data_IF_630496214497
#
_entry.id   IF_630496214497
#
_cell.length_a   1.000
_cell.length_b   1.000
_cell.length_c   1.000
_cell.angle_alpha   90.00
_cell.angle_beta   90.00
_cell.angle_gamma   90.00
#
_symmetry.space_group_name_H-M   'P 1'
#
loop_
_entity.id
_entity.type
_entity.pdbx_description
1 polymer ?
#
# COMPACT_ATOMS: atom_id res chain seq x y z
N UNK A 1 -16.21 9.36 16.68
CA UNK A 1 -15.45 10.66 16.56
C UNK A 1 -13.89 10.65 17.16
N UNK A 2 -12.97 11.09 16.81
CA UNK A 2 -11.89 10.88 17.25
C UNK A 2 -11.10 12.59 16.69
N UNK A 3 -10.09 13.07 17.24
CA UNK A 3 -9.31 14.53 17.44
C UNK A 3 -8.26 13.69 16.89
N UNK A 4 -7.47 13.90 15.88
CA UNK A 4 -6.16 13.65 15.49
C UNK A 4 -5.50 15.43 15.47
N UNK A 5 -4.34 15.50 16.09
CA UNK A 5 -3.30 16.72 16.05
C UNK A 5 -1.70 16.03 15.41
N UNK A 6 -1.67 16.57 14.32
CA UNK A 6 -0.24 16.23 12.94
C UNK A 6 0.57 17.55 12.97
N UNK A 7 1.84 16.87 13.67
CA UNK A 7 2.86 18.30 13.71
C UNK A 7 3.55 18.08 12.18
N UNK A 8 2.56 18.86 11.37
CA UNK A 8 3.07 18.98 10.09
C UNK A 8 4.17 20.58 10.16
N UNK A 9 5.54 19.78 9.70
CA UNK A 9 6.65 21.32 8.99
C UNK A 9 6.38 21.58 7.74
N UNK A 10 5.55 20.24 6.83
CA UNK A 10 5.47 20.88 5.46
C UNK A 10 4.02 19.85 4.78
N UNK A 11 3.59 20.45 3.84
CA UNK A 11 2.05 19.79 3.30
C UNK A 11 2.70 18.11 3.07
N UNK A 12 1.78 17.27 3.23
CA UNK A 12 1.77 15.77 2.76
C UNK A 12 0.53 15.38 2.21
N UNK A 13 0.77 14.06 2.09
CA UNK A 13 -0.13 13.38 1.34
C UNK A 13 -0.30 12.48 2.26
N UNK A 14 -1.60 11.85 2.80
CA UNK A 14 -1.80 11.34 3.62
C UNK A 14 -3.03 9.50 3.29
N UNK A 15 -2.95 8.77 4.00
CA UNK A 15 -4.16 7.82 3.48
C UNK A 15 -5.24 7.46 4.44
N UNK A 16 -6.09 7.68 4.41
CA UNK A 16 -7.09 6.72 5.44
C UNK A 16 -7.92 6.19 4.91
N UNK A 17 -8.32 4.23 4.87
CA UNK A 17 -8.66 3.48 3.60
C UNK A 17 -8.71 3.95 2.77
N UNK A 18 -9.97 4.22 1.77
CA UNK A 18 -9.40 4.34 0.06
C UNK A 18 -9.00 5.88 -0.07
N UNK A 19 -9.37 6.59 1.05
CA UNK A 19 -9.24 7.99 0.99
C UNK A 19 -7.94 9.11 0.58
N UNK A 20 -7.31 9.77 0.06
CA UNK A 20 -5.99 10.24 0.22
C UNK A 20 -6.70 11.60 0.58
N UNK A 21 -5.73 12.10 1.30
CA UNK A 21 -5.49 13.42 2.50
C UNK A 21 -4.64 14.01 2.01
N UNK A 22 -4.50 15.39 1.35
CA UNK A 22 -3.58 16.47 1.30
C UNK A 22 -3.75 17.62 2.75
N UNK A 23 -2.68 16.95 3.29
CA UNK A 23 -2.75 18.53 4.72
C UNK A 23 -1.42 19.25 4.68
N UNK A 24 -1.99 20.67 4.89
CA UNK A 24 -0.86 21.83 5.04
C UNK A 24 -0.95 21.85 6.41
N UNK A 25 0.41 22.52 7.09
CA UNK A 25 0.60 23.41 8.47
C UNK A 25 -0.53 23.93 9.08
N UNK A 26 -0.81 24.28 10.25
CA UNK A 26 -2.60 25.20 10.15
C UNK A 26 -3.48 24.79 9.55
N UNK A 27 -4.21 23.42 8.92
CA UNK A 27 -4.93 23.05 8.56
C UNK A 27 -6.09 22.47 9.36
N UNK A 28 -7.20 22.88 9.32
CA UNK A 28 -8.44 23.03 10.55
C UNK A 28 -9.47 21.72 9.92
N UNK A 29 -9.37 20.18 9.41
CA UNK A 29 -10.11 19.94 8.59
C UNK A 29 -10.90 18.89 9.38
N UNK A 30 -12.11 18.75 9.24
CA UNK A 30 -13.16 17.93 9.44
C UNK A 30 -13.48 16.78 8.49
N UNK A 31 -13.18 15.95 8.48
CA UNK A 31 -13.50 14.64 8.34
C UNK A 31 -14.60 13.87 8.06
N UNK A 32 -15.59 13.19 7.16
CA UNK A 32 -16.62 12.65 7.45
C UNK A 32 -15.99 11.79 6.46
N UNK A 33 -15.90 9.99 6.46
CA UNK A 33 -15.66 9.06 5.72
C UNK A 33 -16.91 8.59 5.45
N UNK A 34 -17.53 8.45 3.85
CA UNK A 34 -18.47 7.71 3.56
C UNK A 34 -17.86 5.86 3.50
N UNK A 35 -18.55 5.06 3.31
CA UNK A 35 -18.62 3.76 3.01
C UNK A 35 -17.96 3.22 1.71
N UNK A 36 -17.88 4.15 0.75
CA UNK A 36 -16.73 4.62 -0.67
C UNK A 36 -16.54 5.88 -0.34
N UNK A 37 -15.25 6.06 -1.56
CA UNK A 37 -14.42 7.29 -1.25
C UNK A 37 -15.43 8.28 -1.70
N UNK A 38 -16.21 8.86 -2.72
CA UNK A 38 -17.06 9.85 -3.00
C UNK A 38 -18.12 9.96 -2.71
N UNK A 39 -18.58 9.28 -1.29
CA UNK A 39 -19.89 9.65 -0.59
C UNK A 39 -18.83 10.52 1.00
N UNK A 40 -17.26 10.39 0.96
CA UNK A 40 -16.72 11.39 1.71
C UNK A 40 -16.97 12.75 1.76
N UNK A 41 -17.13 13.22 2.78
CA UNK A 41 -17.35 14.84 2.90
C UNK A 41 -16.32 15.92 3.63
N UNK A 42 -15.54 16.85 3.54
CA UNK A 42 -14.94 17.86 4.18
C UNK A 42 -15.05 19.16 4.57
N UNK A 43 -14.68 19.03 5.91
CA UNK A 43 -15.14 20.93 5.99
C UNK A 43 -13.99 21.21 6.72
N UNK A 44 -13.89 22.83 6.54
CA UNK A 44 -12.79 23.69 7.34
C UNK A 44 -11.69 23.49 6.39
N UNK A 45 -10.44 24.57 6.98
CA UNK A 45 -9.36 24.58 6.28
C UNK A 45 -8.94 23.35 5.61
N UNK A 46 -8.59 23.52 4.32
CA UNK A 46 -8.07 22.94 3.47
C UNK A 46 -8.82 21.71 2.99
N UNK A 47 -10.52 21.98 2.91
CA UNK A 47 -11.57 21.26 2.71
C UNK A 47 -11.24 21.11 0.41
N UNK A 48 -11.17 22.12 0.29
CA UNK A 48 -10.87 22.32 -0.89
C UNK A 48 -10.25 21.23 -1.99
N UNK A 49 -8.69 20.82 -1.54
CA UNK A 49 -7.82 20.20 -2.36
C UNK A 49 -8.50 18.78 -1.95
N UNK A 50 -9.17 18.15 -0.50
CA UNK A 50 -9.24 17.12 -0.19
C UNK A 50 -10.62 16.95 -0.94
N UNK A 51 -11.57 17.95 -1.12
CA UNK A 51 -12.85 17.50 -1.79
C UNK A 51 -12.25 17.16 -3.24
N UNK A 52 -11.32 18.18 -4.39
CA UNK A 52 -10.46 17.96 -5.49
C UNK A 52 -10.50 15.96 -5.51
N UNK A 53 -9.37 15.96 -4.20
CA UNK A 53 -9.32 14.38 -4.48
C UNK A 53 -9.64 12.89 -4.10
N UNK A 54 -10.89 13.42 -3.66
CA UNK A 54 -12.21 12.77 -3.41
C UNK A 54 -12.62 12.05 -4.93
N UNK A 55 -12.37 11.02 -4.89
CA UNK A 55 -13.01 9.85 -6.01
C UNK A 55 -11.68 9.86 -7.67
N UNK A 56 -10.19 10.29 -6.94
CA UNK A 56 -9.40 10.24 -7.58
C UNK A 56 -8.84 8.81 -7.48
N UNK A 57 -7.59 8.74 -8.72
CA UNK A 57 -6.98 7.33 -9.01
C UNK A 57 -6.17 7.45 -7.51
N UNK A 58 -5.65 6.38 -6.97
CA UNK A 58 -5.35 6.14 -5.76
C UNK A 58 -4.05 6.35 -6.29
N UNK A 59 -3.05 7.00 -5.37
CA UNK A 59 -1.57 7.37 -5.99
C UNK A 59 -1.20 6.33 -5.86
N UNK A 60 -1.38 5.09 -5.54
CA UNK A 60 0.11 3.93 -6.18
C UNK A 60 -0.23 3.24 -6.68
N UNK A 61 -1.87 3.04 -7.17
CA UNK A 61 -2.39 2.75 -8.15
C UNK A 61 -2.65 3.21 -9.60
N UNK A 62 -2.05 4.94 -9.40
CA UNK A 62 -3.09 5.87 -10.77
C UNK A 62 -2.68 5.48 -12.22
N UNK A 63 -4.00 5.17 -12.23
CA UNK A 63 -3.86 4.89 -14.11
C UNK A 63 -5.57 5.05 -14.62
N UNK A 64 -5.04 5.43 -15.88
CA UNK A 64 -6.02 6.36 -16.74
C UNK A 64 -6.76 4.80 -17.37
N UNK A 65 -6.36 3.87 -17.11
CA UNK A 65 -6.64 2.58 -17.76
C UNK A 65 -7.95 1.50 -16.75
N UNK A 66 -7.69 2.26 -15.59
CA UNK A 66 -9.26 1.95 -14.75
C UNK A 66 -9.73 0.66 -14.77
N UNK A 67 -8.88 -0.14 -14.51
CA UNK A 67 -8.79 -1.70 -14.40
C UNK A 67 -9.16 -2.06 -16.19
N UNK A 68 -8.40 -1.62 -17.09
CA UNK A 68 -8.73 -2.02 -18.49
C UNK A 68 -10.25 -1.70 -18.97
N UNK A 69 -10.68 -0.88 -18.13
CA UNK A 69 -12.01 -0.50 -19.13
C UNK A 69 -11.67 0.76 -20.22
N UNK A 70 -10.24 1.48 -19.83
CA UNK A 70 -10.49 2.71 -21.05
C UNK A 70 -9.19 1.67 -22.00
N UNK A 71 -8.75 0.45 -21.82
CA UNK A 71 -8.07 -0.20 -22.66
C UNK A 71 -8.54 0.03 -23.91
N UNK A 72 -7.66 0.20 -25.23
CA UNK A 72 -8.55 0.23 -26.73
C UNK A 72 -7.41 -0.90 -27.34
N UNK A 73 -7.61 -1.06 -28.55
CA UNK A 73 -6.77 -2.32 -28.99
C UNK A 73 -5.41 -2.40 -29.63
N UNK A 74 -5.16 -1.33 -29.59
CA UNK A 74 -3.78 -0.81 -29.99
C UNK A 74 -3.44 0.24 -28.89
N UNK A 75 -1.97 0.45 -28.67
CA UNK A 75 -1.34 1.35 -27.40
C UNK A 75 -1.66 2.88 -28.34
N UNK A 76 -1.93 3.42 -29.41
CA UNK A 76 -1.78 4.67 -29.92
C UNK A 76 -3.76 4.91 -29.49
N UNK A 77 -4.21 4.21 -29.74
CA UNK A 77 -5.81 4.08 -29.69
C UNK A 77 -6.61 4.47 -27.96
N UNK A 78 -5.19 3.81 -27.14
CA UNK A 78 -5.31 3.72 -25.58
C UNK A 78 -4.93 5.09 -25.01
N UNK A 79 -3.60 5.42 -25.54
CA UNK A 79 -2.74 6.62 -25.28
C UNK A 79 -3.74 7.78 -25.95
N UNK A 80 -4.15 8.02 -26.76
CA UNK A 80 -5.28 9.20 -27.29
C UNK A 80 -6.53 9.02 -26.37
N UNK A 81 -6.65 7.91 -25.73
CA UNK A 81 -7.96 7.99 -24.44
C UNK A 81 -7.32 8.61 -23.61
N UNK A 82 -5.84 7.65 -22.56
CA UNK A 82 -5.78 8.42 -21.51
C UNK A 82 -5.09 9.60 -21.56
N UNK A 83 -4.74 10.33 -22.51
CA UNK A 83 -4.53 11.67 -22.77
C UNK A 83 -5.45 12.74 -22.88
N UNK A 84 -6.87 12.01 -23.36
CA UNK A 84 -7.58 13.16 -23.37
C UNK A 84 -8.69 13.13 -21.92
N UNK A 85 -8.39 11.94 -21.10
CA UNK A 85 -8.82 11.72 -19.44
C UNK A 85 -7.87 12.51 -18.89
N UNK A 86 -6.63 12.94 -19.22
CA UNK A 86 -5.12 13.50 -18.56
C UNK A 86 -5.83 15.03 -18.75
N UNK A 87 -5.94 15.52 -20.31
CA UNK A 87 -6.32 16.84 -20.19
C UNK A 87 -7.47 17.06 -19.59
N UNK A 88 -8.56 16.57 -19.38
CA UNK A 88 -9.85 17.06 -18.43
C UNK A 88 -9.48 16.88 -16.92
N UNK A 89 -8.72 15.80 -16.42
CA UNK A 89 -8.39 15.92 -15.20
C UNK A 89 -7.22 17.54 -14.96
N UNK A 90 -6.14 17.71 -15.75
CA UNK A 90 -5.25 18.98 -16.08
C UNK A 90 -6.58 20.04 -16.34
N UNK A 91 -7.71 20.22 -16.61
CA UNK A 91 -8.33 21.35 -16.96
C UNK A 91 -8.91 21.66 -15.45
N UNK A 92 -9.50 21.00 -15.20
CA UNK A 92 -10.28 19.96 -13.49
C UNK A 92 -9.63 21.42 -12.42
N UNK A 93 -7.78 20.81 -12.40
CA UNK A 93 -7.19 21.48 -11.63
C UNK A 93 -6.68 22.57 -11.50
N UNK A 94 -6.93 23.01 -13.13
CA UNK A 94 -6.54 24.81 -13.29
C UNK A 94 -8.31 25.72 -12.83
N UNK A 95 -8.92 25.04 -12.82
CA UNK A 95 -10.34 25.77 -12.31
C UNK A 95 -10.44 26.02 -10.67
N UNK A 96 -9.79 25.28 -10.29
CA UNK A 96 -10.17 24.70 -8.77
C UNK A 96 -9.68 26.51 -8.14
N UNK A 97 -10.09 27.07 -7.16
CA UNK A 97 -10.32 27.92 -6.41
C UNK A 97 -9.50 27.73 -5.11
N UNK A 98 -8.78 28.29 -4.47
CA UNK A 98 -8.18 28.42 -2.92
C UNK A 98 -7.65 27.09 -2.37
N UNK A 99 -6.61 26.62 -3.26
CA UNK A 99 -5.83 25.61 -3.11
C UNK A 99 -4.14 26.32 -3.43
N UNK A 100 -3.17 25.75 -2.59
CA UNK A 100 -1.77 26.13 -2.65
C UNK A 100 -1.20 25.98 -4.03
N UNK A 101 -0.58 27.10 -4.41
CA UNK A 101 0.20 26.71 -5.46
C UNK A 101 1.36 25.17 -5.52
N UNK A 102 1.98 24.62 -4.32
CA UNK A 102 2.42 23.71 -4.24
C UNK A 102 1.14 22.09 -4.39
N UNK A 103 0.22 22.38 -3.60
CA UNK A 103 -0.61 21.28 -4.17
C UNK A 103 -0.86 21.20 -5.65
N UNK A 104 -1.25 22.49 -6.16
CA UNK A 104 -1.62 22.41 -8.05
C UNK A 104 -0.10 21.55 -8.62
N UNK A 105 1.00 22.27 -8.33
CA UNK A 105 2.05 21.17 -8.92
C UNK A 105 2.33 19.64 -8.52
N UNK A 106 2.29 19.53 -7.24
CA UNK A 106 2.10 18.20 -6.60
C UNK A 106 1.32 17.63 -7.63
N UNK A 107 0.04 17.87 -8.02
CA UNK A 107 -1.15 17.30 -8.37
C UNK A 107 -0.97 17.26 -10.11
N UNK A 108 -0.37 18.32 -10.93
CA UNK A 108 0.11 18.09 -12.25
C UNK A 108 0.46 16.96 -12.75
N UNK A 109 2.11 16.79 -11.17
CA UNK A 109 3.19 16.01 -11.51
C UNK A 109 2.59 14.41 -11.45
N UNK A 110 1.04 14.32 -10.56
CA UNK A 110 0.61 13.26 -10.23
C UNK A 110 -0.15 12.95 -11.61
N UNK A 111 -1.09 14.11 -11.93
CA UNK A 111 -1.42 13.07 -13.48
C UNK A 111 -0.19 12.86 -14.92
N UNK A 112 0.70 13.29 -14.72
CA UNK A 112 1.45 12.95 -15.93
C UNK A 112 2.22 11.81 -15.74
N UNK A 113 2.62 11.51 -13.97
CA UNK A 113 2.84 9.91 -12.95
C UNK A 113 1.99 9.03 -13.70
N UNK A 114 0.42 9.33 -13.98
CA UNK A 114 -0.84 8.91 -13.77
C UNK A 114 -0.91 7.99 -15.66
N UNK A 115 -0.58 9.29 -16.17
CA UNK A 115 -0.50 8.91 -17.81
C UNK A 115 0.79 7.94 -18.09
N UNK A 116 1.87 7.91 -17.35
CA UNK A 116 3.25 7.43 -17.53
C UNK A 116 2.90 5.95 -16.76
N UNK A 117 1.96 5.40 -15.80
CA UNK A 117 1.75 4.55 -15.48
C UNK A 117 0.88 4.01 -16.04
N UNK A 118 -0.05 4.43 -17.05
CA UNK A 118 -0.88 4.02 -18.07
C UNK A 118 -0.12 3.06 -19.12
N UNK A 119 0.44 3.96 -19.88
CA UNK A 119 1.29 3.58 -20.54
C UNK A 119 2.03 2.42 -20.32
N UNK A 120 3.00 2.55 -19.30
CA UNK A 120 3.50 1.22 -18.89
C UNK A 120 3.02 -0.10 -18.74
N UNK A 121 1.62 0.18 -17.64
CA UNK A 121 0.47 -0.86 -17.45
C UNK A 121 -0.13 -1.80 -18.85
N UNK A 122 0.00 -0.94 -20.01
CA UNK A 122 -1.03 -1.10 -21.33
C UNK A 122 -0.62 -2.48 -21.56
N UNK A 123 0.64 -2.98 -21.62
CA UNK A 123 1.05 -4.18 -21.98
C UNK A 123 0.58 -5.31 -21.26
N UNK A 124 0.61 -5.21 -19.83
CA UNK A 124 -0.02 -6.23 -18.74
C UNK A 124 -1.57 -6.06 -19.11
N UNK A 125 -2.31 -5.54 -19.65
CA UNK A 125 -3.87 -5.35 -19.91
C UNK A 125 -4.24 -5.91 -21.33
N UNK A 126 -3.16 -5.95 -22.28
CA UNK A 126 -3.28 -6.10 -23.38
C UNK A 126 -3.24 -7.95 -23.82
N UNK A 127 -4.73 -9.02 -23.61
CA UNK A 127 -4.40 -10.15 -24.37
C UNK A 127 -3.77 -10.14 -25.48
N UNK A 128 -4.11 -9.55 -26.34
CA UNK A 128 -3.14 -9.07 -27.93
C UNK A 128 -1.49 -9.59 -27.79
N UNK A 129 -0.92 -8.94 -26.97
CA UNK A 129 0.56 -9.00 -26.62
C UNK A 129 1.14 -10.18 -25.82
N UNK A 130 0.36 -10.62 -25.17
CA UNK A 130 0.48 -11.65 -23.76
C UNK A 130 0.01 -13.13 -24.18
N UNK A 131 -1.15 -12.93 -24.90
CA UNK A 131 -1.72 -14.26 -25.63
C UNK A 131 -0.78 -15.45 -26.17
N UNK A 132 0.00 -15.29 -27.22
CA UNK A 132 1.21 -15.83 -27.68
C UNK A 132 2.64 -16.45 -26.86
N UNK A 133 2.41 -15.83 -25.63
CA UNK A 133 3.80 -15.80 -24.13
C UNK A 133 3.59 -17.11 -24.05
N UNK A 134 4.18 -18.17 -24.08
CA UNK A 134 4.09 -19.46 -23.46
C UNK A 134 5.40 -19.76 -22.10
N UNK A 135 6.31 -18.76 -22.33
CA UNK A 135 7.11 -18.66 -20.73
C UNK A 135 7.34 -17.51 -20.42
N UNK A 136 8.16 -17.45 -18.91
CA UNK A 136 8.56 -16.11 -18.43
C UNK A 136 8.89 -15.64 -18.95
N UNK A 137 10.25 -15.98 -20.18
CA UNK A 137 10.96 -15.05 -20.60
C UNK A 137 10.57 -14.50 -22.23
N UNK A 138 9.71 -15.39 -22.45
CA UNK A 138 9.51 -14.69 -23.67
C UNK A 138 8.37 -13.60 -23.34
N UNK A 139 7.75 -13.33 -21.84
CA UNK A 139 7.23 -12.17 -21.46
C UNK A 139 7.51 -11.27 -21.42
N UNK A 140 8.76 -11.15 -20.33
CA UNK A 140 10.11 -10.36 -20.63
C UNK A 140 10.35 -9.67 -21.60
N UNK A 141 10.84 -10.34 -23.10
CA UNK A 141 11.15 -10.07 -23.91
C UNK A 141 10.16 -9.11 -24.69
N UNK A 142 8.87 -9.37 -25.08
CA UNK A 142 7.20 -9.27 -25.00
C UNK A 142 7.73 -7.64 -25.06
N UNK A 143 7.87 -7.62 -23.30
CA UNK A 143 7.63 -6.09 -22.41
C UNK A 143 8.88 -5.74 -22.67
N UNK A 144 10.05 -6.17 -22.99
CA UNK A 144 11.44 -5.34 -23.09
C UNK A 144 11.21 -4.36 -24.61
N UNK A 145 10.53 -4.94 -25.57
CA UNK A 145 10.49 -4.58 -27.15
C UNK A 145 9.59 -3.64 -26.54
N UNK A 146 8.13 -3.45 -25.92
CA UNK A 146 7.29 -2.59 -25.97
C UNK A 146 7.77 -1.48 -25.26
N UNK A 147 8.31 -1.88 -23.97
CA UNK A 147 8.58 -0.24 -23.55
C UNK A 147 9.92 0.58 -24.40
N UNK A 148 10.49 -0.59 -24.88
CA UNK A 148 11.63 -0.02 -25.92
C UNK A 148 10.74 1.31 -27.16
N UNK A 149 10.09 0.82 -27.89
CA UNK A 149 8.92 1.54 -28.57
C UNK A 149 8.02 2.71 -28.01
N UNK A 150 7.78 2.58 -26.92
CA UNK A 150 7.51 3.94 -26.06
C UNK A 150 7.87 4.85 -25.82
N UNK A 151 9.49 4.71 -25.63
CA UNK A 151 10.54 5.46 -25.13
C UNK A 151 10.25 7.02 -24.94
N UNK A 152 10.01 7.62 -26.99
CA UNK A 152 9.33 8.20 -26.85
C UNK A 152 8.69 9.27 -26.43
N UNK A 153 7.29 8.20 -26.00
CA UNK A 153 6.58 9.12 -25.03
C UNK A 153 6.60 9.64 -23.79
N UNK A 154 7.65 7.93 -23.29
CA UNK A 154 7.86 8.26 -22.06
C UNK A 154 8.64 9.21 -21.42
N UNK A 155 10.04 9.51 -22.21
CA UNK A 155 10.99 10.17 -21.51
C UNK A 155 10.68 11.72 -21.44
N UNK A 156 9.79 12.07 -22.34
CA UNK A 156 9.47 13.80 -21.87
C UNK A 156 8.86 13.85 -20.53
N UNK A 157 7.97 12.56 -20.54
CA UNK A 157 7.22 12.92 -19.45
C UNK A 157 8.16 12.55 -17.85
N UNK A 158 8.83 11.69 -18.01
CA UNK A 158 9.64 10.96 -17.16
C UNK A 158 10.61 12.35 -16.52
N UNK A 159 11.62 13.00 -17.40
CA UNK A 159 11.94 14.28 -17.40
C UNK A 159 11.31 15.19 -16.92
N UNK A 160 10.43 15.49 -16.89
CA UNK A 160 9.34 16.16 -16.27
C UNK A 160 8.94 15.79 -14.29
N UNK A 161 8.65 14.92 -14.16
CA UNK A 161 7.96 14.32 -12.94
C UNK A 161 9.45 13.86 -11.98
N UNK A 162 10.72 13.36 -12.83
CA UNK A 162 11.63 13.60 -12.27
C UNK A 162 12.69 14.82 -11.87
N UNK A 163 12.09 15.97 -12.36
CA UNK A 163 12.68 17.70 -12.27
C UNK A 163 12.99 18.32 -11.11
N UNK A 164 12.41 17.18 -9.90
CA UNK A 164 12.87 17.79 -8.33
C UNK A 164 12.88 16.41 -7.55
N UNK A 165 13.17 16.35 -6.67
CA UNK A 165 13.12 15.18 -5.35
C UNK A 165 11.61 16.04 -4.53
N UNK A 166 11.11 16.78 -4.84
CA UNK A 166 9.66 16.53 -4.01
C UNK A 166 9.14 16.31 -4.49
N UNK A 167 8.76 15.84 -5.85
CA UNK A 167 7.99 14.77 -6.39
C UNK A 167 7.81 13.80 -6.30
N UNK A 168 8.42 13.08 -4.93
CA UNK A 168 8.73 11.40 -4.65
C UNK A 168 7.87 11.73 -3.68
N UNK A 169 7.19 12.65 -3.08
CA UNK A 169 6.46 12.95 -1.89
C UNK A 169 5.01 12.13 -2.62
N UNK A 170 4.78 12.19 -3.69
CA UNK A 170 3.82 11.70 -4.92
C UNK A 170 4.21 10.31 -4.62
N UNK A 171 3.28 9.69 -4.36
CA UNK A 171 3.26 7.93 -4.25
C UNK A 171 3.83 7.26 -5.50
N UNK A 172 2.63 7.86 -7.25
CA UNK A 172 2.44 7.14 -8.35
C UNK A 172 3.74 7.90 -8.68
N UNK A 173 4.61 9.21 -8.66
CA UNK A 173 5.63 9.89 -9.38
C UNK A 173 6.78 8.49 -8.95
N UNK A 174 6.83 8.43 -7.52
CA UNK A 174 7.69 7.16 -7.18
C UNK A 174 8.10 5.97 -7.69
N UNK A 175 6.49 5.71 -7.47
CA UNK A 175 5.93 4.09 -8.32
C UNK A 175 6.94 4.11 -9.61
N UNK A 176 6.20 4.99 -10.62
CA UNK A 176 6.88 4.99 -11.86
C UNK A 176 8.47 5.20 -11.87
N UNK A 177 8.79 6.35 -10.98
CA UNK A 177 10.48 6.46 -11.29
C UNK A 177 11.59 5.57 -11.17
N UNK A 178 10.73 4.99 -9.79
CA UNK A 178 11.18 3.50 -9.34
C UNK A 178 11.25 1.99 -10.59
N UNK A 179 10.01 2.04 -10.52
CA UNK A 179 10.04 1.04 -12.04
C UNK A 179 10.94 1.10 -13.41
N UNK A 180 10.84 2.51 -13.63
CA UNK A 180 11.44 3.20 -14.63
C UNK A 180 13.34 2.95 -14.61
N UNK A 181 13.50 3.08 -13.05
CA UNK A 181 14.80 2.91 -12.77
C UNK A 181 15.35 1.36 -12.86
N UNK A 182 14.58 0.73 -12.28
CA UNK A 182 14.84 -0.99 -12.82
C UNK A 182 14.67 -1.30 -13.88
N UNK A 183 13.90 -0.72 -14.52
CA UNK A 183 13.75 -1.30 -16.05
C UNK A 183 14.71 -1.20 -17.11
N UNK A 184 15.77 0.42 -16.67
CA UNK A 184 16.79 0.61 -17.27
C UNK A 184 16.51 1.19 -18.91
N UNK A 185 15.59 1.38 -19.19
CA UNK A 185 15.51 1.03 -20.90
C UNK A 185 14.73 2.62 -20.47
N UNK A 186 14.61 3.38 -20.05
CA UNK A 186 14.00 4.88 -20.33
C UNK A 186 14.88 6.09 -19.97
N UNK A 187 15.36 7.11 -20.87
CA UNK A 187 16.33 8.15 -20.13
C UNK A 187 15.36 9.50 -19.44
N UNK A 188 15.97 9.61 -18.12
CA UNK A 188 15.37 10.77 -17.49
C UNK A 188 16.73 11.17 -16.61
N UNK A 189 16.40 11.81 -15.55
CA UNK A 189 17.46 12.55 -14.68
C UNK A 189 17.55 11.86 -13.28
N UNK A 190 18.40 10.90 -12.82
CA UNK A 190 18.40 10.34 -12.03
C UNK A 190 18.78 10.78 -10.45
N UNK A 191 18.02 11.63 -9.39
CA UNK A 191 18.70 12.18 -8.31
C UNK A 191 19.69 11.20 -7.41
N UNK A 192 20.06 11.82 -6.77
CA UNK A 192 20.81 11.10 -5.42
C UNK A 192 19.69 10.12 -4.36
N UNK A 193 18.60 11.26 -4.27
CA UNK A 193 17.72 10.81 -3.57
C UNK A 193 16.71 9.58 -4.16
N UNK A 194 16.63 9.34 -5.41
CA UNK A 194 16.26 8.47 -6.27
C UNK A 194 16.84 7.36 -6.23
N UNK A 195 18.19 7.66 -6.25
CA UNK A 195 18.66 6.18 -5.94
C UNK A 195 18.68 5.56 -4.47
N UNK A 196 18.81 6.25 -3.62
CA UNK A 196 18.96 5.95 -2.41
C UNK A 196 17.55 4.93 -1.84
N UNK A 197 16.60 5.80 -2.63
CA UNK A 197 15.05 5.31 -2.41
C UNK A 197 15.05 4.00 -3.01
N UNK A 198 15.85 4.11 -4.27
CA UNK A 198 15.43 2.45 -5.06
C UNK A 198 16.41 1.18 -4.07
N UNK A 199 17.62 1.87 -3.38
CA UNK A 199 18.19 1.00 -2.55
C UNK A 199 17.48 0.55 -1.34
N UNK A 200 16.83 1.47 -0.66
CA UNK A 200 15.96 1.22 0.38
C UNK A 200 14.50 0.34 -0.17
N UNK A 201 14.06 0.31 -1.01
CA UNK A 201 13.28 -0.17 -1.24
C UNK A 201 13.54 -1.70 -1.81
N UNK A 202 14.50 -2.45 -2.41
CA UNK A 202 15.38 -3.53 -2.41
C UNK A 202 15.86 -4.13 -1.08
N UNK A 203 16.28 -3.26 -0.18
CA UNK A 203 17.00 -3.46 0.97
C UNK A 203 15.86 -4.12 2.12
N UNK A 204 14.30 -3.27 1.54
CA UNK A 204 12.77 -3.26 2.37
C UNK A 204 12.19 -4.67 2.11
N UNK A 205 12.72 -5.80 0.95
CA UNK A 205 12.13 -6.82 0.58
C UNK A 205 12.67 -8.00 1.63
N UNK A 206 13.62 -7.77 2.21
CA UNK A 206 14.81 -8.18 3.09
C UNK A 206 14.17 -8.33 4.44
N UNK A 207 13.19 -7.56 4.50
CA UNK A 207 12.50 -7.25 5.69
C UNK A 207 11.30 -8.08 5.80
N UNK A 208 10.60 -8.99 4.98
CA UNK A 208 9.92 -9.85 4.57
C UNK A 208 9.65 -11.43 4.77
N UNK A 209 11.29 -11.88 5.13
CA UNK A 209 11.80 -13.31 4.99
C UNK A 209 12.34 -13.42 6.93
N UNK A 210 12.53 -14.12 6.87
CA UNK A 210 13.09 -14.37 8.75
C UNK A 210 14.23 -13.78 9.21
N UNK A 211 14.10 -13.21 10.19
CA UNK A 211 14.54 -11.79 10.64
C UNK A 211 15.54 -12.74 11.77
N UNK A 212 16.55 -13.19 11.60
CA UNK A 212 17.67 -13.59 12.75
C UNK A 212 18.34 -11.96 12.82
N UNK A 213 19.00 -12.69 14.59
CA UNK A 213 20.20 -11.30 15.47
C UNK A 213 21.52 -10.72 14.20
N UNK A 214 21.97 -11.83 13.56
CA UNK A 214 22.70 -10.86 12.47
C UNK A 214 22.26 -10.52 11.52
N UNK A 215 21.09 -10.57 10.79
CA UNK A 215 20.69 -9.73 9.42
C UNK A 215 19.81 -8.19 10.17
N UNK A 216 19.23 -8.63 11.35
CA UNK A 216 18.77 -7.38 12.09
C UNK A 216 19.88 -6.31 12.31
N UNK A 217 21.20 -6.60 12.51
CA UNK A 217 22.77 -5.61 12.88
C UNK A 217 22.74 -5.48 11.80
N UNK A 218 22.71 -5.89 10.30
CA UNK A 218 23.10 -5.58 9.04
C UNK A 218 22.12 -4.79 8.51
N UNK A 219 20.84 -4.75 8.82
CA UNK A 219 19.94 -3.96 8.17
C UNK A 219 19.80 -2.25 8.84
N UNK A 220 19.92 -3.00 9.96
CA UNK A 220 20.17 -1.43 11.08
C UNK A 220 21.24 -0.44 10.88
N UNK A 221 22.82 -1.39 10.10
CA UNK A 221 23.77 -0.85 9.52
C UNK A 221 24.23 -0.01 8.43
N UNK A 222 22.89 -0.89 7.90
CA UNK A 222 22.33 -0.07 6.53
C UNK A 222 21.56 1.37 6.67
N UNK A 223 20.39 1.46 7.41
CA UNK A 223 19.78 2.32 7.77
C UNK A 223 20.64 3.48 8.42
N UNK A 224 21.66 3.20 9.41
CA UNK A 224 22.68 4.37 9.28
C UNK A 224 23.54 4.90 8.89
N UNK A 225 23.68 4.32 7.88
CA UNK A 225 24.23 4.79 6.46
C UNK A 225 24.06 5.56 5.45
N UNK A 226 22.10 5.55 5.22
CA UNK A 226 21.58 6.63 4.64
C UNK A 226 21.68 7.88 4.78
N UNK A 227 21.76 8.62 3.63
CA UNK A 227 21.64 10.00 3.77
C UNK A 227 20.84 11.02 3.96
N UNK A 228 19.47 10.72 3.38
CA UNK A 228 18.19 10.79 3.98
C UNK A 228 17.72 10.54 4.87
N UNK A 229 17.50 10.95 6.02
CA UNK A 229 16.88 11.06 7.32
C UNK A 229 15.89 10.15 7.62
N UNK A 230 14.54 10.84 6.31
CA UNK A 230 13.16 10.33 6.21
C UNK A 230 13.44 8.80 5.68
N UNK A 231 14.53 8.29 4.87
CA UNK A 231 14.18 6.54 4.61
C UNK A 231 14.93 6.20 5.58
N UNK A 232 15.48 6.70 6.32
CA UNK A 232 16.54 6.14 7.32
C UNK A 232 15.18 5.86 8.73
N UNK A 233 14.53 6.96 9.39
CA UNK A 233 13.75 6.82 10.41
C UNK A 233 12.54 6.18 9.62
N UNK A 234 12.51 5.78 8.34
CA UNK A 234 11.29 5.40 8.10
C UNK A 234 11.80 3.50 8.34
N UNK A 235 12.79 3.40 7.77
CA UNK A 235 13.53 2.13 7.34
C UNK A 235 13.53 1.26 8.77
N UNK A 236 14.11 2.02 9.75
CA UNK A 236 14.33 1.31 11.12
C UNK A 236 12.65 1.44 11.82
N UNK A 237 12.12 2.10 11.44
CA UNK A 237 10.64 1.95 12.42
C UNK A 237 10.06 0.89 11.34
N UNK A 238 10.33 0.27 10.41
CA UNK A 238 9.45 -0.86 9.64
C UNK A 238 10.52 -1.96 10.50
N UNK A 239 12.20 -1.98 10.43
CA UNK A 239 13.17 -2.99 10.88
C UNK A 239 12.63 -3.05 12.73
N UNK A 240 12.33 -2.29 13.13
CA UNK A 240 12.22 -2.32 14.74
C UNK A 240 10.84 -2.86 15.05
N UNK A 241 9.84 -2.73 14.08
CA UNK A 241 8.71 -3.31 14.36
C UNK A 241 8.67 -5.06 14.06
N UNK A 242 9.71 -5.66 12.94
CA UNK A 242 9.73 -6.54 12.73
C UNK A 242 10.83 -7.56 13.58
N UNK A 243 11.89 -6.45 14.41
CA UNK A 243 12.32 -7.21 15.33
C UNK A 243 11.71 -7.78 16.85
N UNK A 244 10.67 -7.00 17.14
CA UNK A 244 9.35 -7.83 18.42
C UNK A 244 8.74 -8.98 17.46
N UNK A 245 9.03 -9.87 16.30
CA UNK A 245 8.93 -11.30 16.43
C UNK A 245 9.95 -12.03 15.79
N UNK A 246 11.49 -11.57 16.13
CA UNK A 246 11.96 -12.21 16.17
C UNK A 246 12.38 -13.19 17.28
N UNK A 247 12.83 -14.50 16.54
CA UNK A 247 12.97 -15.83 17.21
C UNK A 247 13.41 -15.31 18.80
N UNK A 248 13.43 -16.15 19.84
CA UNK A 248 13.80 -15.46 21.21
C UNK A 248 13.41 -14.18 21.88
N UNK A 249 12.55 -13.65 21.22
CA UNK A 249 11.80 -12.45 21.96
C UNK A 249 10.83 -12.95 22.77
N UNK A 250 10.32 -12.19 23.62
CA UNK A 250 8.44 -11.77 24.51
C UNK A 250 7.70 -12.03 23.10
N UNK A 251 6.90 -12.88 23.11
CA UNK A 251 5.49 -12.62 22.13
C UNK A 251 5.11 -11.86 22.55
N UNK A 252 3.97 -10.84 21.40
CA UNK A 252 3.59 -9.44 21.84
C UNK A 252 1.91 -9.78 22.55
N UNK A 253 1.72 -9.51 23.51
CA UNK A 253 0.80 -10.04 24.89
C UNK A 253 -0.09 -9.22 23.94
N UNK A 254 -1.44 -10.10 23.38
CA UNK A 254 -2.76 -9.31 22.57
C UNK A 254 -3.90 -9.47 23.89
N UNK A 255 -4.56 -8.43 23.36
CA UNK A 255 -5.77 -8.48 23.95
C UNK A 255 -6.99 -8.84 23.15
N UNK A 256 -7.75 -9.55 24.04
CA UNK A 256 -8.38 -10.42 23.20
C UNK A 256 -10.25 -10.42 23.75
N UNK A 257 -11.28 -11.02 23.10
CA UNK A 257 -11.99 -11.47 23.65
C UNK A 257 -13.18 -12.87 23.37
N UNK A 258 -13.03 -13.14 24.15
CA UNK A 258 -13.68 -14.95 23.82
C UNK A 258 -15.01 -14.76 22.81
N UNK A 259 -15.62 -15.85 22.26
CA UNK A 259 -17.37 -16.06 21.85
C UNK A 259 -18.12 -15.62 23.31
N UNK A 260 -17.93 -15.95 24.43
CA UNK A 260 -18.66 -15.80 25.54
C UNK A 260 -18.75 -14.16 26.16
N UNK A 261 -17.80 -13.27 25.67
CA UNK A 261 -18.07 -12.23 25.74
C UNK A 261 -16.57 -12.11 26.81
N UNK A 262 -15.64 -13.12 27.61
CA UNK A 262 -14.84 -12.74 28.44
C UNK A 262 -13.81 -12.06 27.62
N UNK A 263 -13.42 -11.03 28.51
CA UNK A 263 -11.84 -10.51 28.62
C UNK A 263 -10.65 -11.26 28.28
N UNK A 264 -9.42 -11.26 27.81
CA UNK A 264 -8.21 -12.23 28.30
C UNK A 264 -7.01 -11.80 27.50
N UNK A 265 -6.04 -11.77 27.84
CA UNK A 265 -4.82 -12.40 26.51
C UNK A 265 -3.99 -12.99 26.47
N UNK A 266 -2.91 -12.68 25.57
CA UNK A 266 -2.64 -13.85 25.05
C UNK A 266 -1.38 -14.87 26.41
N UNK A 267 -1.04 -14.13 26.99
CA UNK A 267 -0.07 -14.58 27.94
C UNK A 267 -1.11 -15.53 29.07
N UNK A 268 -2.15 -15.31 29.36
CA UNK A 268 -3.25 -16.33 29.98
C UNK A 268 -3.11 -17.67 29.61
N UNK A 269 -2.70 -17.85 27.84
CA UNK A 269 -2.65 -19.16 27.68
C UNK A 269 -1.40 -19.70 27.70
N UNK A 270 -0.01 -19.35 29.04
CA UNK A 270 1.76 -19.86 28.80
C UNK A 270 1.15 -20.77 29.52
N UNK A 271 2.23 -22.22 29.23
CA UNK A 271 2.29 -23.05 30.06
C UNK A 271 2.74 -24.20 28.75
N UNK A 272 2.12 -23.99 27.85
CA UNK A 272 2.72 -24.97 26.49
C UNK A 272 3.10 -24.44 25.40
N UNK A 273 3.80 -24.80 24.50
CA UNK A 273 3.73 -24.26 23.24
C UNK A 273 2.41 -23.77 22.42
N UNK A 274 2.29 -22.72 21.80
CA UNK A 274 0.95 -22.03 21.05
C UNK A 274 1.75 -22.02 19.68
N UNK A 275 0.30 -22.66 18.52
CA UNK A 275 0.37 -22.03 17.71
C UNK A 275 -0.87 -20.91 17.44
N UNK A 276 -0.40 -20.16 16.53
CA UNK A 276 -1.40 -18.66 16.92
C UNK A 276 -1.57 -18.12 15.47
N UNK A 277 -3.06 -18.23 14.77
CA UNK A 277 -3.63 -17.89 13.40
C UNK A 277 -4.04 -17.27 13.74
N UNK A 278 -3.88 -15.90 12.70
CA UNK A 278 -4.98 -14.73 12.52
C UNK A 278 -5.25 -14.93 11.26
N UNK A 279 -6.68 -14.87 11.66
CA UNK A 279 -7.88 -15.03 10.17
C UNK A 279 -9.00 -13.71 10.39
N UNK A 280 -10.11 -13.57 9.72
CA UNK A 280 -11.04 -13.36 9.63
C UNK A 280 -12.10 -13.74 8.42
N UNK A 281 -13.34 -13.51 8.81
CA UNK A 281 -14.24 -13.93 7.90
C UNK A 281 -14.38 -13.19 6.43
N UNK A 282 -13.62 -12.42 6.16
CA UNK A 282 -13.78 -11.97 4.53
C UNK A 282 -12.48 -12.20 4.12
N UNK A 283 -11.47 -13.13 5.01
CA UNK A 283 -10.38 -13.42 4.53
C UNK A 283 -10.06 -15.12 3.77
N UNK A 284 -10.79 -14.62 2.65
CA UNK A 284 -10.91 -15.71 1.37
C UNK A 284 -9.88 -17.35 1.89
N UNK A 285 -8.57 -16.73 1.62
CA UNK A 285 -7.38 -17.69 1.66
C UNK A 285 -7.41 -18.16 3.44
N UNK A 286 -7.76 -17.03 4.23
CA UNK A 286 -7.44 -18.36 5.94
C UNK A 286 -9.07 -19.33 5.55
N UNK A 287 -10.22 -18.86 4.97
CA UNK A 287 -10.93 -19.70 4.63
C UNK A 287 -10.52 -21.29 4.35
N UNK A 288 -9.40 -21.26 3.54
CA UNK A 288 -8.71 -22.60 3.17
C UNK A 288 -7.79 -23.38 3.70
N UNK A 289 -7.30 -22.49 4.77
CA UNK A 289 -6.28 -22.98 5.70
C UNK A 289 -6.65 -23.40 6.89
N UNK A 290 -8.13 -23.23 7.65
CA UNK A 290 -9.23 -23.82 8.55
C UNK A 290 -8.83 -25.30 8.53
N UNK A 291 -9.34 -26.36 7.61
CA UNK A 291 -8.93 -27.36 7.92
C UNK A 291 -7.85 -27.75 8.20
N UNK A 292 -6.88 -27.48 7.55
CA UNK A 292 -5.11 -27.89 7.64
C UNK A 292 -4.90 -27.36 9.41
N UNK A 293 -5.23 -26.19 9.67
CA UNK A 293 -5.65 -26.00 11.26
C UNK A 293 -6.09 -26.86 12.00
N UNK A 294 -7.50 -27.33 11.84
CA UNK A 294 -8.13 -28.46 12.88
C UNK A 294 -7.28 -29.38 12.79
N UNK A 295 -6.69 -30.33 11.40
CA UNK A 295 -6.05 -31.35 11.65
C UNK A 295 -5.06 -31.30 12.63
N UNK A 296 -3.89 -30.21 12.61
CA UNK A 296 -2.88 -30.05 13.35
C UNK A 296 -3.04 -29.92 14.86
N UNK A 297 -4.22 -29.11 14.87
CA UNK A 297 -4.55 -29.44 16.56
C UNK A 297 -5.09 -30.86 16.85
N UNK A 298 -5.57 -31.37 16.14
CA UNK A 298 -5.92 -32.81 16.61
C UNK A 298 -4.35 -33.37 16.52
N UNK A 299 -3.73 -33.60 16.37
CA UNK A 299 -2.44 -34.55 15.99
C UNK A 299 -1.37 -34.35 16.51
N UNK A 300 -1.67 -32.76 17.51
CA UNK A 300 -0.22 -32.52 18.05
C UNK A 300 -1.20 -31.81 19.43
N UNK A 301 -1.93 -32.52 20.43
CA UNK A 301 -2.29 -32.07 21.48
C UNK A 301 -1.44 -31.68 22.75
N UNK A 302 -0.16 -31.59 22.77
CA UNK A 302 1.00 -30.82 23.71
C UNK A 302 0.73 -28.99 23.18
N UNK A 303 0.33 -28.96 21.90
CA UNK A 303 0.35 -27.44 21.44
C UNK A 303 -0.99 -26.89 21.55
N UNK A 304 -1.16 -25.70 22.02
CA UNK A 304 -1.94 -24.99 21.97
C UNK A 304 -2.05 -24.19 20.97
N UNK A 305 -3.08 -24.93 20.30
CA UNK A 305 -4.11 -24.05 19.08
C UNK A 305 -4.99 -22.54 19.29
N UNK A 306 -4.85 -21.61 18.62
CA UNK A 306 -5.71 -20.59 19.16
C UNK A 306 -5.56 -19.84 17.54
N UNK A 307 -6.85 -19.38 17.66
CA UNK A 307 -7.72 -18.74 16.37
C UNK A 307 -7.78 -17.58 16.73
N UNK A 308 -7.29 -16.19 16.45
CA UNK A 308 -7.26 -14.93 16.61
C UNK A 308 -8.06 -14.23 15.80
N UNK A 309 -9.31 -13.96 15.34
CA UNK A 309 -9.62 -13.13 14.51
C UNK A 309 -9.76 -11.78 14.76
N UNK A 310 -9.30 -11.27 13.35
CA UNK A 310 -9.16 -9.48 13.37
C UNK A 310 -10.68 -8.74 12.88
N UNK A 311 -11.48 -9.60 12.66
CA UNK A 311 -12.66 -9.08 12.17
C UNK A 311 -13.16 -7.86 12.86
N UNK A 312 -13.86 -6.63 12.61
CA UNK A 312 -14.16 -5.36 13.40
C UNK A 312 -15.16 -5.86 13.49
N UNK A 313 -16.19 -6.52 12.92
CA UNK A 313 -17.72 -6.80 13.42
C UNK A 313 -17.62 -7.81 14.24
N UNK A 314 -17.81 -7.97 15.58
CA UNK A 314 -18.03 -9.13 16.49
C UNK A 314 -19.14 -9.87 16.26
N UNK A 315 -20.21 -9.51 15.67
CA UNK A 315 -21.66 -9.56 14.81
C UNK A 315 -21.52 -11.16 13.50
N UNK A 316 -20.40 -10.47 13.07
CA UNK A 316 -20.31 -11.09 11.44
C UNK A 316 -19.38 -12.39 12.21
N UNK A 317 -18.16 -12.38 12.83
CA UNK A 317 -17.15 -13.50 13.84
C UNK A 317 -18.18 -14.44 14.79
N UNK A 318 -19.01 -13.84 15.49
CA UNK A 318 -19.70 -14.71 16.11
C UNK A 318 -20.68 -15.39 15.70
N UNK A 319 -21.02 -15.15 14.16
CA UNK A 319 -22.25 -15.45 13.52
C UNK A 319 -21.33 -16.55 12.61
N UNK A 320 -19.87 -16.76 12.43
CA UNK A 320 -19.31 -17.75 11.56
C UNK A 320 -19.19 -18.79 12.33
N UNK A 321 -18.28 -18.26 13.22
CA UNK A 321 -18.22 -19.54 14.94
C UNK A 321 -18.86 -19.96 15.39
N UNK A 322 -20.19 -19.96 14.80
CA UNK A 322 -21.76 -19.91 15.40
C UNK A 322 -22.04 -21.21 14.78
N UNK A 323 -21.63 -21.66 13.40
CA UNK A 323 -22.01 -22.56 12.07
C UNK A 323 -21.39 -23.61 12.03
N UNK A 324 -20.67 -23.97 13.44
CA UNK A 324 -19.58 -25.03 13.43
C UNK A 324 -18.41 -25.08 12.25
N UNK A 325 -18.18 -24.07 11.31
CA UNK A 325 -17.35 -23.78 10.38
C UNK A 325 -15.91 -23.96 11.07
N UNK A 326 -15.57 -24.13 12.27
CA UNK A 326 -14.61 -23.84 12.43
C UNK A 326 -14.67 -25.47 14.08
N UNK A 327 -12.99 -26.01 13.66
CA UNK A 327 -13.33 -26.87 15.19
C UNK A 327 -12.51 -26.43 15.98
N UNK A 328 -13.18 -26.91 17.41
CA UNK A 328 -13.45 -26.08 18.81
C UNK A 328 -11.77 -26.11 19.19
N UNK A 329 -10.92 -25.30 18.90
CA UNK A 329 -10.19 -24.44 19.36
C UNK A 329 -9.93 -22.96 19.95
N UNK A 330 -10.12 -22.59 20.98
CA UNK A 330 -9.76 -21.13 21.88
C UNK A 330 -10.23 -20.14 20.35
N UNK A 331 -11.41 -19.71 20.06
CA UNK A 331 -11.42 -18.46 19.16
C UNK A 331 -11.44 -17.52 20.03
N UNK A 332 -10.91 -16.59 19.90
CA UNK A 332 -10.93 -15.10 19.95
C UNK A 332 -11.19 -13.96 19.13
N UNK A 333 -11.60 -12.45 19.33
CA UNK A 333 -11.23 -11.66 18.29
C UNK A 333 -10.36 -10.99 19.27
N UNK A 334 -9.50 -10.39 18.32
CA UNK A 334 -8.55 -8.83 18.65
C UNK A 334 -9.34 -8.09 19.07
N UNK A 335 -9.05 -7.52 20.54
CA UNK A 335 -9.57 -6.52 20.53
C UNK A 335 -8.78 -5.16 20.98
N UNK A 336 -7.60 -5.45 20.19
CA UNK A 336 -6.30 -4.77 20.42
C UNK A 336 -6.31 -3.15 19.40
N UNK A 337 -6.30 -2.10 19.85
CA UNK A 337 -6.89 -0.75 19.14
C UNK A 337 -5.58 -0.70 18.37
N UNK A 338 -4.33 -1.34 18.28
CA UNK A 338 -2.98 -1.09 17.72
C UNK A 338 -3.27 -1.54 16.53
N UNK A 339 -4.37 -2.88 16.64
CA UNK A 339 -4.07 -4.09 15.04
C UNK A 339 -5.21 -2.83 14.35
N UNK A 340 -5.59 -1.76 14.17
CA UNK A 340 -6.55 -1.12 13.95
C UNK A 340 -6.13 0.41 13.05
N UNK A 341 -4.84 0.46 13.47
CA UNK A 341 -3.76 1.32 12.59
C UNK A 341 -3.52 1.04 11.28
#
# INVERSE_FOLDING_TARGET
>A
NFDLVLPLSKPAYFRIGRNTLYLTPGDELKVYLGTSQPQSTFEGKGMEANTYLKGRLFPKAGSFLSAGRNLRPTFEATKKTVDSLAALRMKELEELKNVSKEFRLLEKERIKADVANSYMSFAGYSDAMLSDCKSEEEFKQVLGKFYTSIQGDMNPILQEIAGSDDYLDVAVVRDVLVSCYNLKVFDYPKSARLAELVEVLEKGEELEGELTPEKYRELKNFAGKLKYKDFSEAYLGRLERRAKLMEGRPAIDLDFVTSEGKKGKLSDYKGKPMYVDFWATWCGPCMGEMPYFNELSSKYPNVQFIGISVDESEKAWKNFIGRGSHGAVNELNCQDSRTKS
#
